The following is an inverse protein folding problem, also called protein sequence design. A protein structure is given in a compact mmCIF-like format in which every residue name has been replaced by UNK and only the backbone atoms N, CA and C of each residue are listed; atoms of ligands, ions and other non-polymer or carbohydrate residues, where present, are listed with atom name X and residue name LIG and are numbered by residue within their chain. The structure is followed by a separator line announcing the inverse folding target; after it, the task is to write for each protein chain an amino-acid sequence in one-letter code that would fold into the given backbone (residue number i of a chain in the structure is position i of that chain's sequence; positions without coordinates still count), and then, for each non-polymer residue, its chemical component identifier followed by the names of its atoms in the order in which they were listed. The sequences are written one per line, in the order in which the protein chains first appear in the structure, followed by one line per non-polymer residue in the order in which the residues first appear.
data_IF_756002790944
#
_entry.id   IF_756002790944
#
_cell.length_a   1.000
_cell.length_b   1.000
_cell.length_c   1.000
_cell.angle_alpha   90.00
_cell.angle_beta   90.00
_cell.angle_gamma   90.00
#
_symmetry.space_group_name_H-M   'P 1'
#
loop_
_entity.id
_entity.type
_entity.pdbx_description
1 polymer ?
#
# COMPACT_ATOMS: atom_id res chain seq x y z
N UNK A 1 19.56 4.79 29.06
CA UNK A 1 17.97 4.58 28.43
C UNK A 1 18.17 4.75 26.74
N UNK A 2 18.13 3.38 26.34
CA UNK A 2 19.03 2.77 25.17
C UNK A 2 17.36 2.54 24.47
N UNK A 3 16.59 3.15 23.83
CA UNK A 3 15.52 2.87 23.25
C UNK A 3 15.80 1.86 21.93
N UNK A 4 15.52 0.52 21.81
CA UNK A 4 15.47 -0.28 20.75
C UNK A 4 14.64 0.17 19.30
N UNK A 5 15.01 0.80 18.75
CA UNK A 5 14.06 1.19 17.49
C UNK A 5 13.88 -0.25 16.82
N UNK A 6 13.03 -1.07 16.79
CA UNK A 6 12.37 -2.20 16.84
C UNK A 6 12.64 -2.70 15.05
N UNK A 7 12.76 -3.06 14.79
CA UNK A 7 13.59 -3.77 13.34
C UNK A 7 12.06 -4.93 12.54
N UNK A 8 11.56 -3.71 11.91
CA UNK A 8 10.53 -4.36 10.59
C UNK A 8 11.35 -4.39 9.35
N UNK A 9 11.22 -5.56 8.73
CA UNK A 9 11.95 -5.95 7.43
C UNK A 9 10.93 -5.10 6.54
N UNK A 10 11.38 -3.84 6.21
CA UNK A 10 11.27 -2.98 4.85
C UNK A 10 11.50 -4.17 4.14
N UNK A 11 10.78 -5.21 3.58
CA UNK A 11 10.86 -5.42 1.61
C UNK A 11 11.50 -4.29 1.43
N UNK A 12 12.47 -4.52 0.46
CA UNK A 12 13.16 -3.39 -0.49
C UNK A 12 12.82 -3.02 -1.44
N UNK A 13 11.62 -2.13 -1.33
CA UNK A 13 10.88 -1.72 -2.20
C UNK A 13 11.67 -0.81 -3.21
N UNK A 14 11.54 -0.98 -4.47
CA UNK A 14 12.28 -0.62 -5.61
C UNK A 14 12.29 0.65 -6.01
N UNK A 15 11.61 1.35 -5.23
CA UNK A 15 11.01 2.55 -4.83
C UNK A 15 11.53 3.23 -3.48
N UNK A 16 12.64 3.63 -3.31
CA UNK A 16 13.25 4.66 -2.78
C UNK A 16 12.35 6.06 -2.50
N UNK A 17 11.60 6.48 -3.44
CA UNK A 17 11.25 7.59 -4.03
C UNK A 17 9.73 7.91 -3.72
N UNK A 18 8.98 6.72 -3.65
CA UNK A 18 7.55 6.66 -3.51
C UNK A 18 7.02 6.95 -1.59
N UNK A 19 6.39 8.12 -1.31
CA UNK A 19 6.18 8.44 0.12
C UNK A 19 4.82 7.94 0.63
N UNK A 20 4.45 6.95 1.50
CA UNK A 20 2.80 6.72 1.71
C UNK A 20 2.17 8.23 2.06
N UNK A 21 1.17 8.29 1.43
CA UNK A 21 0.54 9.47 1.82
C UNK A 21 -0.93 9.21 2.56
N UNK A 22 -1.60 8.44 1.68
CA UNK A 22 -3.36 7.85 2.93
C UNK A 22 -3.17 6.46 2.15
N UNK A 23 -3.75 5.58 2.98
CA UNK A 23 -5.29 4.61 2.64
C UNK A 23 -6.84 4.74 2.22
N UNK A 24 -7.46 4.40 1.92
CA UNK A 24 -9.03 4.73 1.69
C UNK A 24 -9.15 3.22 1.15
N UNK A 25 -10.58 3.00 1.55
CA UNK A 25 -11.87 2.05 0.85
C UNK A 25 -11.75 2.28 -0.49
N UNK A 26 -11.68 1.00 -1.36
CA UNK A 26 -12.03 0.94 -2.93
C UNK A 26 -12.81 0.18 -2.61
N UNK A 27 -14.05 0.93 -3.66
CA UNK A 27 -15.00 0.20 -4.17
C UNK A 27 -15.04 -0.02 -5.47
N UNK A 28 -15.20 -1.42 -6.12
CA UNK A 28 -15.24 -1.35 -7.41
C UNK A 28 -16.17 -0.76 -8.44
N UNK A 29 -15.79 -0.07 -9.33
CA UNK A 29 -17.11 0.48 -9.75
C UNK A 29 -17.16 0.16 -11.31
N UNK A 30 -18.20 -0.25 -11.45
CA UNK A 30 -18.64 -0.65 -13.11
C UNK A 30 -18.09 -2.72 -13.53
N UNK A 31 -18.06 -3.02 -12.16
CA UNK A 31 -17.66 -4.57 -12.24
C UNK A 31 -16.19 -5.20 -12.23
N UNK A 32 -15.30 -3.75 -13.18
CA UNK A 32 -14.14 -3.95 -13.00
C UNK A 32 -13.42 -4.47 -11.69
N UNK A 33 -13.19 -5.54 -11.36
CA UNK A 33 -12.47 -6.07 -10.37
C UNK A 33 -11.12 -5.93 -10.17
N UNK A 34 -10.60 -5.03 -9.52
CA UNK A 34 -8.92 -4.94 -9.68
C UNK A 34 -8.13 -5.69 -8.43
N UNK A 35 -7.33 -6.04 -8.77
CA UNK A 35 -6.74 -7.36 -8.21
C UNK A 35 -5.35 -6.82 -6.82
N UNK A 36 -5.24 -7.21 -6.02
CA UNK A 36 -4.05 -6.55 -5.03
C UNK A 36 -2.76 -6.84 -5.89
N UNK A 37 -2.31 -5.60 -5.26
CA UNK A 37 -0.91 -5.76 -6.16
C UNK A 37 0.34 -6.92 -5.39
N UNK A 38 -0.57 -6.83 -4.30
CA UNK A 38 0.77 -8.36 -3.49
C UNK A 38 0.36 -9.48 -3.62
N UNK A 39 -0.94 -10.09 -3.50
CA UNK A 39 -1.51 -11.65 -3.73
C UNK A 39 -2.25 -11.74 -4.84
N UNK A 40 -2.85 -10.93 -5.66
CA UNK A 40 -3.91 -10.91 -6.70
C UNK A 40 -5.14 -11.27 -6.24
N UNK A 41 -5.58 -11.07 -5.00
CA UNK A 41 -6.88 -11.47 -4.26
C UNK A 41 -7.23 -9.66 -5.05
N UNK A 42 -8.81 -9.91 -4.82
CA UNK A 42 -9.73 -8.93 -5.14
C UNK A 42 -9.50 -7.35 -3.79
N UNK A 43 -8.91 -6.39 -4.57
CA UNK A 43 -8.72 -5.06 -3.46
C UNK A 43 -9.56 -4.18 -3.53
N UNK A 44 -9.39 -3.89 -2.05
CA UNK A 44 -10.86 -3.47 -1.17
C UNK A 44 -10.13 -1.86 -0.67
N UNK A 45 -8.38 -2.15 -1.13
CA UNK A 45 -8.18 -0.90 -0.37
C UNK A 45 -7.36 -0.07 -1.51
N UNK A 46 -6.90 1.33 -1.64
CA UNK A 46 -6.32 2.08 -2.51
C UNK A 46 -5.22 2.66 -1.56
N UNK A 47 -3.62 2.45 -1.67
CA UNK A 47 -3.06 3.58 -1.24
C UNK A 47 -2.34 4.68 -2.22
N UNK A 48 -2.60 5.37 -1.63
CA UNK A 48 -2.17 6.84 -2.04
C UNK A 48 -0.38 6.63 -1.85
N UNK A 49 0.26 7.49 -2.94
CA UNK A 49 1.95 7.34 -3.05
C UNK A 49 1.97 8.79 -3.47
N UNK A 50 3.02 9.69 -3.08
CA UNK A 50 3.49 10.74 -3.37
C UNK A 50 4.26 10.72 -4.05
N UNK A 51 4.95 10.96 -5.49
CA UNK A 51 6.19 11.02 -5.77
C UNK A 51 6.46 12.37 -6.38
N UNK A 52 7.91 12.35 -6.77
CA UNK A 52 8.12 14.16 -7.22
C UNK A 52 7.09 13.91 -8.67
N UNK A 53 6.55 14.53 -8.37
CA UNK A 53 5.63 15.32 -9.54
C UNK A 53 4.29 14.50 -10.21
N UNK A 54 4.20 13.27 -9.13
CA UNK A 54 2.85 12.78 -9.50
C UNK A 54 2.70 11.86 -8.15
N UNK A 55 1.22 11.23 -8.61
CA UNK A 55 0.61 10.78 -7.25
C UNK A 55 0.48 9.25 -8.13
N UNK A 56 1.13 7.87 -7.35
CA UNK A 56 0.62 6.29 -7.74
C UNK A 56 -0.69 6.01 -6.71
N UNK A 57 -1.30 5.41 -6.95
CA UNK A 57 -2.36 4.50 -6.64
C UNK A 57 -2.07 3.24 -6.92
N UNK A 58 -1.99 2.39 -5.70
CA UNK A 58 -1.87 0.69 -5.84
C UNK A 58 -2.97 0.14 -4.68
N UNK A 59 -3.10 -0.79 -5.03
CA UNK A 59 -5.21 -1.68 -4.66
C UNK A 59 -4.05 -2.29 -3.67
N UNK A 60 -4.99 -2.82 -2.58
CA UNK A 60 -4.57 -3.84 -2.18
C UNK A 60 -5.85 -4.17 -1.17
N UNK A 61 -6.42 -5.82 -1.04
CA UNK A 61 -6.93 -6.23 -0.08
C UNK A 61 -6.34 -6.00 1.48
N UNK A 62 -7.89 -6.65 1.90
CA UNK A 62 -7.70 -5.95 3.34
C UNK A 62 -6.64 -6.63 4.72
N UNK A 63 -6.17 -8.03 4.01
CA UNK A 63 -5.12 -8.69 4.95
C UNK A 63 -3.80 -8.05 4.30
N UNK A 64 -3.11 -7.71 3.15
CA UNK A 64 -2.29 -7.17 2.31
C UNK A 64 -2.20 -5.43 3.11
N UNK A 65 -3.14 -5.25 3.24
CA UNK A 65 -3.09 -3.51 3.67
C UNK A 65 -2.70 -3.39 4.93
N UNK A 66 -3.29 -4.30 5.85
CA UNK A 66 -3.18 -4.00 7.14
C UNK A 66 -1.62 -4.49 7.85
N UNK A 67 -1.00 -5.21 7.22
CA UNK A 67 0.35 -5.78 7.13
C UNK A 67 1.23 -5.04 6.62
N UNK A 68 1.03 -4.35 5.52
CA UNK A 68 2.05 -3.05 5.59
C UNK A 68 2.03 -1.81 5.55
N UNK A 69 0.63 -1.17 5.95
CA UNK A 69 0.42 0.13 6.54
C UNK A 69 -0.04 0.12 7.74
N UNK A 70 -0.43 -0.79 9.11
CA UNK A 70 -1.21 -0.56 10.08
C UNK A 70 -0.31 -0.50 11.46
#
# INVERSE_FOLDING_TARGET
MISEENTQPKTRSLYSYKKFSSMRPFVEENGNIKPCVICGNKATQEAVFTVDGATIIEKYCDSCSKNNFS
#
